data_IF_991237356906
#
_entry.id   IF_991237356906
#
_cell.length_a   1.000
_cell.length_b   1.000
_cell.length_c   1.000
_cell.angle_alpha   90.00
_cell.angle_beta   90.00
_cell.angle_gamma   90.00
#
_symmetry.space_group_name_H-M   'P 1'
#
loop_
_entity.id
_entity.type
_entity.pdbx_description
1 polymer ?
#
# COMPACT_ATOMS: atom_id res chain seq x y z
N UNK A 1 50.29 45.09 57.81
CA UNK A 1 49.27 45.71 58.94
C UNK A 1 48.16 45.17 58.17
N UNK A 2 47.02 44.80 59.65
CA UNK A 2 46.10 43.34 59.87
C UNK A 2 44.59 44.27 59.37
N UNK A 3 43.89 43.63 58.72
CA UNK A 3 42.69 43.48 59.61
C UNK A 3 41.87 42.14 58.61
N UNK A 4 41.14 41.62 59.55
CA UNK A 4 40.34 40.28 59.22
C UNK A 4 39.20 40.99 59.19
N UNK A 5 38.29 39.80 58.58
CA UNK A 5 36.30 40.10 58.45
C UNK A 5 36.22 39.21 57.72
N UNK A 6 35.69 37.82 57.97
CA UNK A 6 34.60 37.97 58.36
C UNK A 6 33.47 36.87 57.60
N UNK A 7 33.20 35.92 57.41
CA UNK A 7 32.07 34.61 56.38
C UNK A 7 30.67 35.36 56.54
N UNK A 8 30.08 34.95 56.02
CA UNK A 8 28.63 34.87 55.34
C UNK A 8 28.36 33.92 54.45
N UNK A 9 27.96 32.61 55.15
CA UNK A 9 27.58 31.56 53.90
C UNK A 9 26.16 32.07 53.86
N UNK A 10 25.50 32.02 52.57
CA UNK A 10 23.92 32.13 51.96
C UNK A 10 23.99 31.06 51.08
N UNK A 11 23.41 29.53 51.12
CA UNK A 11 22.68 28.90 50.33
C UNK A 11 21.71 28.88 49.55
N UNK A 12 22.63 28.88 48.30
CA UNK A 12 21.49 29.24 47.18
C UNK A 12 21.37 27.58 47.06
N UNK A 13 20.34 27.02 47.19
CA UNK A 13 19.76 25.87 46.82
C UNK A 13 19.45 25.71 44.75
N UNK A 14 20.36 25.27 44.38
CA UNK A 14 19.97 24.79 42.55
C UNK A 14 19.15 24.13 42.71
N UNK A 15 17.69 24.21 42.51
CA UNK A 15 17.03 23.71 41.55
C UNK A 15 17.22 23.12 40.34
N UNK A 16 17.59 22.09 39.98
CA UNK A 16 17.73 21.75 38.92
C UNK A 16 16.61 21.22 38.48
N UNK A 17 16.03 22.03 37.44
CA UNK A 17 14.89 21.41 36.40
C UNK A 17 15.08 20.76 35.44
N UNK A 18 14.37 19.68 35.24
CA UNK A 18 14.71 18.68 34.43
C UNK A 18 13.41 18.68 33.90
N UNK A 19 14.26 19.68 32.72
CA UNK A 19 13.20 19.39 31.32
C UNK A 19 12.96 18.24 30.68
N UNK A 20 12.12 17.71 31.12
CA UNK A 20 11.53 16.56 29.99
C UNK A 20 11.11 17.06 29.05
N UNK A 21 11.79 17.11 28.01
CA UNK A 21 11.08 17.51 27.16
C UNK A 21 10.80 16.40 26.30
N UNK A 22 9.06 16.39 26.16
CA UNK A 22 8.32 15.53 25.43
C UNK A 22 8.68 15.44 24.31
N UNK A 23 9.55 15.18 23.36
CA UNK A 23 8.91 15.09 22.28
C UNK A 23 7.84 14.46 21.51
N UNK A 24 6.67 15.04 21.62
CA UNK A 24 5.43 14.05 21.20
C UNK A 24 5.75 14.02 19.98
N UNK A 25 6.26 12.76 19.04
CA UNK A 25 6.08 12.66 18.09
C UNK A 25 4.60 12.22 17.48
N UNK A 26 4.38 13.15 16.76
CA UNK A 26 2.62 13.16 15.83
C UNK A 26 1.83 11.60 16.20
N UNK A 27 1.27 11.72 16.62
CA UNK A 27 0.50 10.24 16.74
C UNK A 27 0.48 9.72 15.95
N UNK A 28 1.06 8.43 15.35
CA UNK A 28 1.13 7.99 13.82
C UNK A 28 -0.62 7.04 13.89
N UNK A 29 -1.49 7.32 13.08
CA UNK A 29 -2.47 6.94 13.06
C UNK A 29 -1.86 5.26 12.71
N UNK A 30 -2.01 4.88 13.88
CA UNK A 30 -1.99 3.22 13.86
C UNK A 30 -3.32 2.76 12.93
N UNK A 31 -3.73 2.67 11.76
CA UNK A 31 -5.11 2.58 11.36
C UNK A 31 -5.04 0.74 11.34
N UNK A 32 -3.98 0.06 11.48
CA UNK A 32 -3.94 -1.29 11.27
C UNK A 32 -4.72 -2.21 12.70
N UNK A 33 -4.58 -0.83 14.18
CA UNK A 33 -5.48 -1.59 15.10
C UNK A 33 -6.61 -1.52 15.42
N UNK A 34 -7.50 -0.29 14.69
CA UNK A 34 -8.84 0.08 14.99
C UNK A 34 -9.71 -0.51 14.14
N UNK A 35 -9.22 -1.29 13.52
CA UNK A 35 -10.23 -2.11 12.39
C UNK A 35 -10.47 -3.25 12.44
N UNK A 36 -9.74 -3.96 13.10
CA UNK A 36 -10.04 -5.42 13.21
C UNK A 36 -11.30 -5.92 14.02
N UNK A 37 -12.37 -4.99 14.25
CA UNK A 37 -13.84 -5.57 14.83
C UNK A 37 -14.65 -5.26 13.59
N UNK A 38 -15.15 -6.09 13.59
CA UNK A 38 -16.09 -5.96 12.47
C UNK A 38 -17.51 -5.20 12.48
N UNK A 39 -17.50 -4.38 11.88
CA UNK A 39 -18.68 -3.32 12.91
C UNK A 39 -19.74 -3.76 12.56
N UNK A 40 -20.95 -4.29 14.26
CA UNK A 40 -22.14 -4.67 14.14
C UNK A 40 -23.02 -4.39 13.42
N UNK A 41 -23.29 -5.36 12.21
CA UNK A 41 -24.21 -5.32 11.09
C UNK A 41 -24.04 -5.18 10.02
N UNK A 42 -22.43 -4.82 9.53
CA UNK A 42 -21.81 -4.91 8.70
C UNK A 42 -21.76 -6.11 7.99
N UNK A 43 -22.61 -6.70 7.09
CA UNK A 43 -22.63 -7.61 6.08
C UNK A 43 -21.70 -7.75 5.33
N UNK A 44 -20.43 -8.37 5.21
CA UNK A 44 -19.51 -8.54 4.89
C UNK A 44 -19.91 -9.70 3.66
N UNK A 45 -19.26 -9.95 2.25
CA UNK A 45 -19.34 -11.18 1.51
C UNK A 45 -18.39 -12.41 2.40
N UNK A 46 -18.97 -13.65 2.75
CA UNK A 46 -18.45 -14.50 3.25
C UNK A 46 -17.50 -15.05 2.30
N UNK A 47 -16.34 -15.87 3.16
CA UNK A 47 -15.88 -16.88 2.62
C UNK A 47 -16.57 -18.27 1.83
N UNK A 48 -16.26 -18.79 0.71
CA UNK A 48 -16.79 -19.85 0.54
C UNK A 48 -15.86 -20.87 -0.11
N UNK A 49 -14.38 -20.95 -0.13
CA UNK A 49 -13.68 -21.43 0.25
C UNK A 49 -12.23 -21.16 0.89
N UNK A 50 -11.36 -22.10 1.75
CA UNK A 50 -10.20 -22.24 2.12
C UNK A 50 -8.85 -22.70 1.19
N UNK A 51 -7.87 -21.35 1.37
CA UNK A 51 -6.86 -22.09 0.23
C UNK A 51 -5.92 -21.84 1.30
N UNK A 52 -5.01 -22.99 1.45
CA UNK A 52 -4.17 -22.71 2.06
C UNK A 52 -3.06 -22.01 1.94
N UNK A 53 -1.99 -21.26 2.88
CA UNK A 53 -0.77 -20.30 1.92
C UNK A 53 0.23 -21.61 1.70
N UNK A 54 1.15 -21.65 0.78
CA UNK A 54 1.63 -21.81 0.62
C UNK A 54 2.78 -22.34 1.45
N UNK A 55 3.40 -20.38 1.84
CA UNK A 55 4.35 -20.05 3.14
C UNK A 55 3.50 -19.41 4.24
N UNK A 56 4.46 -19.13 5.00
CA UNK A 56 4.27 -17.51 5.87
C UNK A 56 5.56 -17.66 5.86
N UNK A 57 5.73 -16.51 6.13
CA UNK A 57 7.71 -16.14 6.36
C UNK A 57 7.59 -16.33 7.60
N UNK A 58 9.09 -16.15 7.91
CA UNK A 58 9.79 -15.45 9.28
C UNK A 58 9.16 -13.97 9.81
N UNK A 59 8.39 -14.01 11.35
CA UNK A 59 8.43 -12.84 12.06
C UNK A 59 8.86 -11.77 11.66
N UNK A 60 8.46 -10.73 11.13
CA UNK A 60 9.42 -9.38 11.20
C UNK A 60 8.66 -8.56 12.41
N UNK A 61 8.86 -8.49 13.62
CA UNK A 61 7.77 -8.51 14.45
C UNK A 61 8.51 -6.55 15.13
N UNK A 62 7.35 -5.88 15.22
CA UNK A 62 7.70 -4.34 15.50
C UNK A 62 8.42 -3.82 13.64
N UNK A 63 7.77 -4.08 13.15
CA UNK A 63 8.76 -3.86 11.34
C UNK A 63 7.23 -3.10 11.15
N UNK A 64 5.88 -3.26 11.07
CA UNK A 64 4.84 -3.10 10.47
C UNK A 64 5.00 -2.85 8.38
N UNK A 65 5.24 -3.80 8.20
CA UNK A 65 5.23 -4.42 7.04
C UNK A 65 3.56 -3.87 6.42
N UNK A 66 3.85 -3.08 4.99
CA UNK A 66 2.54 -2.65 4.57
C UNK A 66 2.08 -2.98 3.34
N UNK A 67 2.42 -2.48 2.32
CA UNK A 67 2.77 -3.11 0.91
C UNK A 67 3.68 -4.03 0.51
N UNK A 68 3.14 -4.34 -0.88
CA UNK A 68 4.20 -5.43 -1.62
C UNK A 68 3.93 -4.94 -3.07
N UNK A 69 5.09 -5.56 -3.43
CA UNK A 69 5.58 -5.57 -5.10
C UNK A 69 6.26 -6.59 -5.39
N UNK A 70 6.48 -6.91 -6.61
CA UNK A 70 7.12 -8.69 -7.24
C UNK A 70 8.26 -8.47 -8.03
N UNK A 71 9.29 -8.18 -8.45
CA UNK A 71 10.36 -8.22 -9.63
C UNK A 71 10.87 -9.63 -9.71
N UNK A 72 10.95 -9.79 -11.47
CA UNK A 72 11.62 -10.72 -12.09
C UNK A 72 12.68 -10.38 -11.91
N UNK A 73 13.83 -11.23 -11.47
CA UNK A 73 15.45 -11.07 -11.83
C UNK A 73 15.71 -11.88 -12.76
N UNK A 74 16.75 -11.28 -13.61
CA UNK A 74 17.48 -11.87 -14.49
C UNK A 74 17.78 -13.43 -14.54
N UNK A 75 18.12 -13.50 -13.27
CA UNK A 75 19.12 -15.11 -12.94
C UNK A 75 17.52 -16.15 -12.76
N UNK A 76 16.51 -15.69 -13.16
CA UNK A 76 15.06 -16.21 -12.90
C UNK A 76 14.69 -16.34 -11.56
N UNK A 77 15.05 -15.67 -10.74
CA UNK A 77 14.06 -15.54 -9.39
C UNK A 77 13.33 -14.46 -9.48
N UNK A 78 12.49 -14.72 -8.72
CA UNK A 78 11.58 -13.61 -8.47
C UNK A 78 12.03 -13.11 -6.45
N UNK A 79 11.77 -11.75 -6.70
CA UNK A 79 11.50 -11.60 -5.42
C UNK A 79 10.10 -10.52 -4.96
N UNK A 80 9.80 -10.67 -3.51
CA UNK A 80 9.09 -10.12 -2.96
C UNK A 80 9.56 -9.32 -2.38
N UNK A 81 8.99 -7.63 -2.59
CA UNK A 81 9.91 -6.22 -1.86
C UNK A 81 8.26 -5.87 -1.03
N UNK A 82 8.41 -6.07 0.06
CA UNK A 82 7.61 -5.25 1.13
C UNK A 82 8.03 -3.81 1.84
N UNK A 83 7.50 -2.96 1.79
CA UNK A 83 7.85 -1.65 2.65
C UNK A 83 7.74 -1.99 4.36
N UNK A 84 8.53 -1.44 5.34
CA UNK A 84 8.01 -1.58 6.50
C UNK A 84 7.99 -0.36 7.16
N UNK A 85 6.24 -0.38 7.80
CA UNK A 85 6.54 1.72 8.02
C UNK A 85 7.39 2.09 9.25
N UNK A 86 7.15 1.09 10.47
CA UNK A 86 7.98 1.48 11.45
C UNK A 86 9.43 1.49 11.44
N UNK A 87 10.19 0.90 10.81
CA UNK A 87 12.09 0.55 10.69
C UNK A 87 12.22 1.48 9.65
N UNK A 88 11.19 2.46 8.66
CA UNK A 88 11.68 3.19 7.75
C UNK A 88 12.56 2.22 6.59
N UNK A 89 12.13 1.00 6.16
CA UNK A 89 13.17 0.28 5.56
C UNK A 89 12.39 -0.43 4.39
N UNK A 90 12.82 -1.19 3.00
CA UNK A 90 12.32 -2.44 2.29
C UNK A 90 12.84 -3.63 2.81
N UNK A 91 12.16 -5.32 2.68
CA UNK A 91 12.46 -6.66 3.17
C UNK A 91 11.74 -6.61 1.76
N UNK A 92 13.16 -7.56 1.85
CA UNK A 92 13.30 -8.43 0.22
C UNK A 92 13.29 -9.67 0.43
N UNK A 93 12.42 -10.53 0.24
CA UNK A 93 12.13 -12.07 -0.02
C UNK A 93 12.32 -12.72 -0.59
N UNK A 94 12.44 -13.89 -0.78
CA UNK A 94 12.49 -14.83 -1.90
C UNK A 94 10.66 -15.19 -2.13
N UNK A 95 10.41 -14.74 -3.50
CA UNK A 95 8.66 -14.88 -3.41
C UNK A 95 8.72 -16.54 -3.36
N UNK A 96 9.59 -17.08 -3.65
CA UNK A 96 9.34 -18.95 -4.19
C UNK A 96 9.03 -20.10 -2.49
N UNK A 97 9.60 -19.03 -1.45
CA UNK A 97 9.75 -19.85 -0.27
C UNK A 97 9.38 -18.90 1.12
N UNK A 98 9.20 -17.25 0.56
CA UNK A 98 8.94 -16.47 1.73
C UNK A 98 10.38 -16.15 2.90
N UNK A 99 11.69 -16.79 2.03
CA UNK A 99 12.91 -16.70 2.74
C UNK A 99 13.30 -14.47 2.98
N UNK A 100 13.53 -14.39 4.14
CA UNK A 100 14.13 -12.85 3.67
C UNK A 100 15.24 -13.13 2.87
N UNK A 101 15.92 -12.44 2.39
CA UNK A 101 17.31 -12.03 1.45
C UNK A 101 17.54 -11.13 2.18
N UNK A 102 17.22 -9.59 2.39
CA UNK A 102 18.00 -8.75 2.72
C UNK A 102 16.98 -7.27 3.25
N UNK A 103 17.58 -6.58 3.84
CA UNK A 103 16.54 -5.18 4.11
C UNK A 103 17.16 -3.91 3.36
N UNK A 104 16.93 -2.71 3.11
CA UNK A 104 17.45 -1.60 2.49
C UNK A 104 16.65 -0.48 2.74
N UNK A 105 17.47 0.75 2.91
CA UNK A 105 17.63 1.94 3.42
C UNK A 105 17.50 1.67 5.28
N UNK A 106 17.50 3.25 5.48
CA UNK A 106 16.97 3.62 6.92
C UNK A 106 16.57 4.53 6.93
N UNK A 107 15.99 5.38 8.13
CA UNK A 107 15.22 6.18 9.03
C UNK A 107 16.13 7.97 8.07
N UNK A 108 15.30 8.72 7.31
CA UNK A 108 16.19 9.72 7.29
C UNK A 108 14.97 10.50 5.97
N UNK A 109 15.89 11.72 5.05
CA UNK A 109 15.42 12.17 4.16
C UNK A 109 16.00 12.25 2.68
N UNK A 110 16.93 11.61 2.81
CA UNK A 110 18.19 11.37 1.70
C UNK A 110 17.71 10.91 0.87
N UNK A 111 18.54 10.24 0.04
CA UNK A 111 18.45 9.46 -1.28
C UNK A 111 18.74 8.38 -0.64
N UNK A 112 18.20 7.27 -0.73
CA UNK A 112 18.15 5.66 -0.36
C UNK A 112 17.75 5.76 1.44
N UNK A 113 17.46 6.43 2.02
CA UNK A 113 16.44 6.41 3.29
C UNK A 113 15.07 6.56 2.86
N UNK A 114 14.39 6.37 4.12
CA UNK A 114 12.85 6.39 3.99
C UNK A 114 12.36 7.36 5.21
N UNK A 115 11.48 7.58 5.00
CA UNK A 115 10.46 7.67 6.43
C UNK A 115 8.64 7.38 6.02
N UNK A 116 8.70 6.41 6.76
CA UNK A 116 7.63 5.49 6.92
C UNK A 116 6.87 5.06 5.31
N UNK A 117 7.63 4.39 4.85
CA UNK A 117 7.34 3.98 2.97
C UNK A 117 6.33 3.26 3.64
N UNK A 118 5.15 3.44 2.28
CA UNK A 118 3.62 2.72 2.59
C UNK A 118 3.44 2.12 0.46
N UNK A 119 2.91 2.67 -0.33
CA UNK A 119 2.98 2.12 -1.51
C UNK A 119 4.33 2.00 -1.92
N UNK A 120 4.36 0.59 -2.62
CA UNK A 120 5.48 -0.18 -3.60
C UNK A 120 4.65 0.12 -5.06
N UNK A 121 5.70 -0.05 -5.68
CA UNK A 121 5.26 -0.49 -7.58
C UNK A 121 6.60 -0.94 -8.09
N UNK A 122 6.83 -1.83 -8.68
CA UNK A 122 7.74 -1.89 -9.73
C UNK A 122 7.39 -1.90 -11.23
N UNK A 123 8.22 -1.61 -12.22
CA UNK A 123 7.64 -0.85 -13.49
C UNK A 123 9.03 -1.13 -14.07
N UNK A 124 9.43 -2.42 -14.54
CA UNK A 124 10.94 -2.41 -15.33
C UNK A 124 11.97 -2.99 -14.23
N UNK A 125 13.08 -2.76 -14.71
CA UNK A 125 13.96 -2.79 -13.07
C UNK A 125 13.82 -1.37 -12.71
N UNK A 126 12.52 -0.86 -12.28
CA UNK A 126 12.09 0.58 -11.59
C UNK A 126 11.67 0.47 -9.90
N UNK A 127 12.24 0.89 -8.76
CA UNK A 127 11.37 0.28 -7.62
C UNK A 127 10.67 1.82 -7.18
N UNK A 128 9.53 2.31 -7.29
CA UNK A 128 8.79 3.22 -6.83
C UNK A 128 8.58 2.57 -5.49
N UNK A 129 8.70 3.85 -4.66
CA UNK A 129 8.51 4.11 -2.99
C UNK A 129 7.72 5.07 -2.91
N UNK A 130 6.49 5.10 -2.02
CA UNK A 130 6.09 6.08 -1.48
C UNK A 130 6.66 6.12 -0.11
N UNK A 131 6.81 7.58 -0.05
CA UNK A 131 6.86 7.51 1.60
C UNK A 131 6.09 8.83 2.35
N UNK A 132 5.12 8.50 3.10
CA UNK A 132 4.02 9.23 3.45
C UNK A 132 4.62 10.37 4.51
N UNK A 133 6.12 10.25 4.97
CA UNK A 133 6.27 11.45 6.23
C UNK A 133 7.52 12.11 5.29
N UNK A 134 7.99 12.04 4.29
CA UNK A 134 8.66 12.58 3.67
C UNK A 134 7.56 13.27 2.22
N UNK A 135 6.57 12.86 2.16
CA UNK A 135 6.00 13.76 1.26
C UNK A 135 6.24 13.33 -0.10
N UNK A 136 6.37 12.28 -0.41
CA UNK A 136 7.31 12.12 -2.02
C UNK A 136 7.27 11.06 -2.11
N UNK A 137 7.46 10.59 -3.66
CA UNK A 137 7.82 9.13 -3.87
C UNK A 137 9.38 8.55 -4.43
N UNK A 138 10.04 8.31 -3.83
CA UNK A 138 11.35 7.65 -4.03
C UNK A 138 11.67 6.41 -5.42
N UNK A 139 12.40 6.50 -6.08
CA UNK A 139 13.09 5.94 -7.21
C UNK A 139 13.83 5.00 -7.08
N UNK A 140 14.07 3.72 -7.00
CA UNK A 140 15.53 3.25 -7.31
C UNK A 140 15.32 2.20 -8.26
N UNK A 141 16.97 1.70 -8.68
CA UNK A 141 17.28 0.89 -9.84
C UNK A 141 17.18 -0.73 -8.95
N UNK A 142 16.63 -1.49 -9.43
CA UNK A 142 17.29 -2.59 -8.98
C UNK A 142 18.20 -4.13 -10.23
N UNK A 143 18.70 -4.82 -9.80
CA UNK A 143 18.76 -5.36 -8.27
C UNK A 143 19.66 -4.23 -7.55
N UNK A 144 20.40 -3.41 -7.35
CA UNK A 144 21.06 -3.13 -6.33
C UNK A 144 19.78 -1.97 -5.32
N UNK A 145 19.01 -1.98 -5.63
CA UNK A 145 18.30 -0.52 -4.56
C UNK A 145 18.97 0.63 -4.98
N UNK A 146 19.89 0.82 -6.16
CA UNK A 146 20.49 2.39 -6.31
C UNK A 146 19.32 3.34 -6.56
N UNK A 147 18.94 4.48 -5.39
CA UNK A 147 18.52 5.60 -5.41
C UNK A 147 18.83 6.62 -7.00
N UNK A 148 17.63 6.75 -7.68
CA UNK A 148 17.62 7.34 -9.01
C UNK A 148 17.07 8.77 -8.68
N UNK A 149 15.95 8.67 -8.52
CA UNK A 149 14.83 10.25 -8.46
C UNK A 149 14.36 9.90 -7.25
N UNK A 150 13.30 11.27 -6.63
CA UNK A 150 12.31 11.31 -6.35
C UNK A 150 11.55 12.72 -7.06
N UNK A 151 10.18 12.84 -6.77
CA UNK A 151 9.25 13.15 -7.34
C UNK A 151 7.92 13.40 -6.31
N UNK A 152 7.13 14.33 -6.43
CA UNK A 152 6.09 14.50 -5.83
C UNK A 152 5.67 15.61 -4.44
N UNK A 153 7.20 15.82 -4.04
CA UNK A 153 7.81 16.62 -2.66
C UNK A 153 6.33 18.11 -2.94
N UNK A 154 6.29 18.65 -3.81
CA UNK A 154 5.71 19.71 -4.03
C UNK A 154 4.03 19.34 -3.73
N UNK A 155 3.75 18.95 -4.10
CA UNK A 155 2.31 18.55 -4.38
C UNK A 155 1.32 17.26 -2.91
N UNK A 156 2.64 16.39 -3.04
CA UNK A 156 1.71 15.32 -2.04
C UNK A 156 1.56 15.65 -0.55
N UNK A 157 0.72 15.62 0.21
CA UNK A 157 0.49 15.80 1.66
C UNK A 157 0.72 14.61 2.41
N UNK A 158 0.28 13.53 2.34
CA UNK A 158 0.06 12.47 2.94
C UNK A 158 0.06 10.97 2.11
N UNK A 159 0.84 10.89 1.09
CA UNK A 159 1.03 10.13 0.16
C UNK A 159 0.70 8.39 0.58
N UNK A 160 0.12 7.81 0.11
CA UNK A 160 -0.29 6.03 0.17
C UNK A 160 -0.02 5.20 -0.91
N UNK A 161 -0.68 4.79 -1.30
CA UNK A 161 -0.85 4.15 -2.15
C UNK A 161 -0.15 4.14 -4.14
N UNK A 162 0.36 3.71 -4.84
CA UNK A 162 0.72 3.97 -5.87
C UNK A 162 0.20 2.59 -6.99
N UNK A 163 -0.31 2.86 -8.38
CA UNK A 163 0.00 2.33 -9.50
C UNK A 163 0.12 3.06 -10.55
N UNK A 164 0.67 2.69 -11.52
CA UNK A 164 0.86 2.94 -13.05
C UNK A 164 1.34 2.43 -13.86
N UNK A 165 1.19 2.77 -14.99
CA UNK A 165 0.90 1.80 -16.36
C UNK A 165 1.55 2.92 -17.33
N UNK A 166 2.18 1.95 -18.91
CA UNK A 166 3.14 2.61 -19.24
C UNK A 166 1.47 3.04 -20.57
N UNK A 167 1.45 4.42 -20.46
CA UNK A 167 -0.02 5.16 -21.40
C UNK A 167 0.94 4.95 -22.80
N UNK A 168 2.19 5.50 -23.35
CA UNK A 168 2.47 4.91 -24.72
C UNK A 168 3.88 4.43 -24.42
N UNK A 169 4.86 3.75 -25.11
CA UNK A 169 6.32 3.46 -24.98
C UNK A 169 7.51 4.49 -24.26
N UNK A 170 7.65 3.91 -23.19
CA UNK A 170 8.39 4.99 -22.57
C UNK A 170 7.89 6.43 -22.00
N UNK A 171 6.64 6.47 -21.46
CA UNK A 171 5.72 7.00 -21.09
C UNK A 171 4.98 6.55 -20.13
N UNK A 172 4.96 6.73 -19.12
CA UNK A 172 4.43 6.38 -17.89
C UNK A 172 3.26 7.51 -17.29
N UNK A 173 2.17 6.77 -17.08
CA UNK A 173 1.26 7.54 -16.01
C UNK A 173 0.95 6.81 -14.98
N UNK A 174 1.16 7.39 -13.69
CA UNK A 174 1.62 7.03 -12.25
C UNK A 174 0.49 8.13 -11.60
N UNK A 175 -0.36 7.16 -10.64
CA UNK A 175 -1.81 7.55 -9.89
C UNK A 175 -1.03 7.30 -8.36
N UNK A 176 -1.12 8.21 -7.46
CA UNK A 176 -0.65 8.42 -6.31
C UNK A 176 -1.60 8.74 -5.24
N UNK A 177 -2.40 8.01 -4.69
CA UNK A 177 -3.16 8.38 -3.43
C UNK A 177 -2.89 9.28 -2.04
N UNK A 178 -3.39 10.22 -1.99
CA UNK A 178 -3.14 11.26 -1.09
C UNK A 178 -3.71 11.46 0.28
N UNK A 179 -3.95 10.47 1.43
CA UNK A 179 -4.98 10.03 2.65
C UNK A 179 -4.43 11.32 3.68
N UNK A 180 -4.44 12.41 2.88
CA UNK A 180 -4.23 13.71 3.85
C UNK A 180 -5.22 13.98 5.32
N UNK A 181 -5.33 13.62 5.90
CA UNK A 181 -6.49 14.29 7.44
C UNK A 181 -6.07 15.33 8.07
N UNK A 182 -6.75 15.83 8.85
CA UNK A 182 -6.68 17.38 9.69
C UNK A 182 -6.98 16.19 10.73
N UNK A 183 -6.84 17.79 12.07
CA UNK A 183 -6.79 17.30 13.52
C UNK A 183 -5.79 16.86 14.35
N UNK A 184 -5.46 16.77 15.29
CA UNK A 184 -3.98 16.31 16.30
C UNK A 184 -4.20 14.67 16.05
N UNK A 185 -5.08 13.76 15.54
CA UNK A 185 -5.38 12.77 15.71
C UNK A 185 -5.21 12.09 13.91
N UNK A 186 -5.24 13.34 13.03
CA UNK A 186 -5.30 12.68 11.52
C UNK A 186 -6.61 11.77 11.35
N UNK A 187 -7.71 12.30 11.97
CA UNK A 187 -9.01 11.35 11.98
C UNK A 187 -10.22 12.52 11.46
N UNK A 188 -9.82 13.44 10.91
CA UNK A 188 -10.58 14.56 10.53
C UNK A 188 -10.88 14.26 8.90
N UNK A 189 -11.60 13.94 8.35
CA UNK A 189 -11.73 14.02 6.67
C UNK A 189 -11.66 15.50 6.31
N UNK A 190 -10.82 16.01 5.62
CA UNK A 190 -11.09 17.36 4.44
C UNK A 190 -11.91 17.88 4.01
N UNK A 191 -12.10 18.90 3.78
CA UNK A 191 -13.56 19.34 2.99
C UNK A 191 -14.07 18.80 2.06
N UNK A 192 -15.04 18.70 1.54
CA UNK A 192 -15.65 18.33 0.21
C UNK A 192 -14.74 18.79 -0.91
N UNK A 193 -14.23 20.06 -1.20
CA UNK A 193 -14.02 20.29 -1.80
C UNK A 193 -12.33 20.03 -2.57
N UNK A 194 -11.68 19.88 -0.96
CA UNK A 194 -10.50 19.12 -1.04
C UNK A 194 -10.15 17.83 -1.11
N UNK A 195 -11.60 16.74 -1.56
CA UNK A 195 -11.35 15.59 -1.56
C UNK A 195 -11.05 15.37 -3.43
N UNK A 196 -11.82 16.59 -4.03
CA UNK A 196 -10.97 16.31 -5.49
C UNK A 196 -9.19 16.25 -5.48
N UNK A 197 -8.61 16.45 -4.20
CA UNK A 197 -7.09 16.11 -4.51
C UNK A 197 -6.62 14.70 -3.47
N UNK A 198 -7.77 13.87 -4.10
CA UNK A 198 -7.05 12.16 -2.99
C UNK A 198 -6.37 11.92 -4.14
N UNK A 199 -6.44 11.75 -5.25
CA UNK A 199 -5.50 10.93 -6.18
C UNK A 199 -4.72 12.32 -6.88
N UNK A 200 -3.17 12.27 -7.01
CA UNK A 200 -2.51 12.72 -7.74
C UNK A 200 -1.90 12.51 -9.06
N UNK A 201 -1.98 12.75 -10.21
CA UNK A 201 -1.42 11.92 -11.08
C UNK A 201 0.11 12.81 -11.59
N UNK A 202 0.83 12.03 -12.10
CA UNK A 202 2.16 12.32 -12.28
C UNK A 202 2.58 11.78 -14.05
N UNK A 203 2.89 12.13 -14.73
CA UNK A 203 3.24 11.99 -16.31
C UNK A 203 4.82 11.76 -15.80
N UNK A 204 5.36 10.66 -16.17
CA UNK A 204 6.75 10.06 -16.20
C UNK A 204 7.42 9.42 -17.03
N UNK A 205 8.73 10.20 -17.14
CA UNK A 205 9.21 9.70 -18.37
C UNK A 205 11.04 9.26 -18.32
N UNK A 206 11.26 8.34 -19.55
CA UNK A 206 13.06 8.07 -18.67
C UNK A 206 13.87 8.38 -19.67
N UNK A 207 14.48 9.46 -19.53
CA UNK A 207 15.34 9.45 -20.76
C UNK A 207 16.53 8.09 -21.36
N UNK A 208 16.08 8.04 -22.71
CA UNK A 208 16.57 6.87 -22.80
C UNK A 208 18.13 6.73 -22.86
N UNK A 209 18.69 8.20 -23.36
CA UNK A 209 20.20 8.32 -22.93
C UNK A 209 20.98 8.08 -21.67
N UNK A 210 20.06 8.52 -20.79
CA UNK A 210 21.08 8.93 -19.88
C UNK A 210 20.60 8.16 -18.05
N UNK A 211 18.93 7.92 -18.34
CA UNK A 211 18.14 7.08 -17.63
C UNK A 211 18.08 7.65 -16.66
N UNK A 212 17.86 9.27 -17.11
CA UNK A 212 17.43 10.19 -16.14
C UNK A 212 15.56 10.09 -15.99
N UNK A 213 14.93 10.46 -14.86
CA UNK A 213 13.61 10.23 -14.65
C UNK A 213 13.37 11.81 -14.73
N UNK A 214 12.26 11.92 -16.04
CA UNK A 214 11.31 13.12 -15.92
C UNK A 214 10.13 13.00 -15.00
N UNK A 215 9.62 13.54 -13.85
CA UNK A 215 7.94 13.20 -13.30
C UNK A 215 7.44 14.66 -13.58
N UNK A 216 6.44 15.06 -14.14
CA UNK A 216 5.51 16.02 -14.11
C UNK A 216 4.25 15.65 -13.69
N UNK A 217 3.96 16.61 -12.70
CA UNK A 217 2.67 16.48 -12.00
C UNK A 217 1.19 17.25 -13.05
N UNK A 218 0.92 16.10 -13.52
CA UNK A 218 -0.31 16.58 -14.36
C UNK A 218 -1.74 16.16 -13.68
N UNK A 219 -2.52 16.49 -12.88
CA UNK A 219 -3.51 17.14 -11.84
C UNK A 219 -3.67 16.00 -11.19
N UNK A 220 -4.86 16.37 -10.49
CA UNK A 220 -5.47 15.63 -9.44
C UNK A 220 -6.94 14.98 -9.71
N UNK A 221 -7.57 14.53 -8.52
CA UNK A 221 -8.80 14.03 -9.10
C UNK A 221 -9.53 13.09 -7.76
N UNK A 222 -10.46 13.09 -7.33
CA UNK A 222 -11.58 12.87 -6.96
C UNK A 222 -13.46 13.29 -7.04
N UNK A 223 -14.15 12.59 -6.19
CA UNK A 223 -15.39 13.06 -6.19
C UNK A 223 -15.59 13.94 -4.70
N UNK A 224 -16.39 15.09 -5.14
CA UNK A 224 -16.37 15.51 -4.19
C UNK A 224 -17.89 15.53 -3.02
N UNK A 225 -18.91 14.55 -4.25
CA UNK A 225 -19.99 14.37 -3.61
C UNK A 225 -20.33 13.29 -2.18
N UNK A 226 -21.33 13.86 -1.72
CA UNK A 226 -20.97 13.08 -0.39
C UNK A 226 -21.27 11.38 0.06
N UNK A 227 -21.80 10.95 -1.45
CA UNK A 227 -22.18 9.88 -1.91
C UNK A 227 -21.09 9.19 -2.37
N UNK A 228 -20.09 9.46 -3.13
CA UNK A 228 -18.92 9.03 -3.73
C UNK A 228 -17.64 9.38 -3.45
N UNK A 229 -17.51 10.82 -2.73
CA UNK A 229 -16.25 11.17 -2.48
C UNK A 229 -15.43 10.04 -1.64
N UNK A 230 -14.22 10.02 -2.06
CA UNK A 230 -12.86 9.49 -1.45
C UNK A 230 -12.59 10.19 -0.12
N UNK A 231 -12.79 9.81 0.88
CA UNK A 231 -12.83 10.25 2.05
C UNK A 231 -11.14 9.69 2.83
N UNK A 232 -11.37 8.64 2.56
CA UNK A 232 -10.20 7.88 3.26
C UNK A 232 -8.82 6.84 2.20
N UNK A 233 -8.17 7.26 1.42
CA UNK A 233 -8.13 6.56 0.43
C UNK A 233 -6.26 5.69 0.36
N UNK A 234 -6.08 4.92 0.32
CA UNK A 234 -5.27 3.88 0.44
C UNK A 234 -4.52 3.38 -0.51
N UNK A 235 -5.25 1.80 -0.95
CA UNK A 235 -5.11 1.21 -2.65
C UNK A 235 -5.51 1.84 -3.52
N UNK A 236 -4.61 1.20 -4.12
CA UNK A 236 -5.13 1.76 -5.83
C UNK A 236 -4.81 0.61 -6.81
N UNK A 237 -5.37 0.51 -7.81
CA UNK A 237 -4.96 -0.35 -8.99
C UNK A 237 -5.70 -0.05 -10.20
N UNK A 238 -5.18 -1.07 -11.26
CA UNK A 238 -5.96 0.16 -12.41
C UNK A 238 -6.35 -0.68 -13.62
N UNK A 239 -6.85 -0.74 -14.86
CA UNK A 239 -7.54 -1.77 -15.94
C UNK A 239 -7.18 -0.70 -17.43
N UNK A 240 -6.01 -0.31 -18.00
CA UNK A 240 -6.18 0.23 -18.77
C UNK A 240 -6.88 -0.82 -20.02
N UNK A 241 -6.86 -1.46 -20.07
CA UNK A 241 -7.92 -1.86 -21.09
C UNK A 241 -9.79 -1.73 -20.93
N UNK A 242 -9.91 -1.39 -19.75
CA UNK A 242 -11.29 -1.40 -19.68
C UNK A 242 -11.63 0.16 -19.31
N UNK A 243 -10.29 1.29 -19.45
CA UNK A 243 -10.31 2.40 -19.12
C UNK A 243 -10.92 2.31 -17.85
N UNK A 244 -10.12 2.09 -16.04
CA UNK A 244 -10.37 1.43 -14.58
C UNK A 244 -10.09 1.79 -14.05
N UNK A 245 -9.61 2.88 -13.03
CA UNK A 245 -9.19 2.32 -11.57
C UNK A 245 -9.56 2.13 -10.33
N UNK A 246 -9.75 0.96 -9.76
CA UNK A 246 -10.38 0.56 -8.48
C UNK A 246 -9.39 1.80 -7.06
N UNK A 247 -9.97 2.33 -5.99
CA UNK A 247 -9.58 3.50 -5.35
C UNK A 247 -10.12 2.41 -4.02
N UNK A 248 -9.37 2.12 -2.88
CA UNK A 248 -10.13 1.95 -1.66
C UNK A 248 -10.22 3.11 -1.09
N UNK A 249 -11.46 3.20 -0.61
CA UNK A 249 -11.74 4.26 0.46
C UNK A 249 -12.33 3.22 1.94
N UNK A 250 -11.49 3.65 2.69
CA UNK A 250 -11.28 2.76 3.94
C UNK A 250 -12.68 3.55 5.24
N UNK A 251 -13.03 4.54 4.96
CA UNK A 251 -13.69 5.21 5.87
C UNK A 251 -15.29 4.51 6.46
N UNK A 252 -14.62 3.66 7.50
CA UNK A 252 -15.82 2.78 7.57
C UNK A 252 -16.89 3.45 8.52
N UNK A 253 -16.86 4.76 8.86
CA UNK A 253 -17.87 5.94 9.39
C UNK A 253 -18.95 5.87 8.01
N UNK A 254 -18.52 6.07 6.94
CA UNK A 254 -19.55 5.40 5.38
C UNK A 254 -19.17 4.30 5.26
N UNK A 255 -19.21 4.40 4.12
CA UNK A 255 -18.80 2.85 3.51
C UNK A 255 -17.99 2.36 2.99
N UNK A 256 -17.17 1.29 3.70
CA UNK A 256 -15.56 1.19 3.39
C UNK A 256 -15.82 0.19 1.41
N UNK A 257 -15.27 0.75 0.59
CA UNK A 257 -15.18 0.00 -0.35
C UNK A 257 -14.31 0.50 -1.71
N UNK A 258 -14.60 -0.16 -3.00
CA UNK A 258 -13.59 0.17 -3.54
C UNK A 258 -14.64 1.14 -5.05
N UNK A 259 -13.71 2.25 -5.24
CA UNK A 259 -14.49 3.10 -5.98
C UNK A 259 -14.08 3.03 -7.70
N UNK A 260 -14.82 2.90 -8.68
CA UNK A 260 -15.05 3.03 -9.76
C UNK A 260 -14.52 4.00 -10.34
N UNK A 261 -13.33 4.54 -10.72
CA UNK A 261 -12.88 5.39 -11.81
C UNK A 261 -12.33 5.11 -13.23
N UNK A 262 -12.57 6.37 -13.96
CA UNK A 262 -11.51 6.65 -15.47
C UNK A 262 -10.45 6.65 -14.97
N UNK A 263 -9.23 6.58 -15.94
CA UNK A 263 -7.85 6.47 -16.09
C UNK A 263 -7.57 8.13 -16.15
N UNK A 264 -8.98 9.06 -16.83
CA UNK A 264 -8.46 10.44 -16.46
C UNK A 264 -9.29 11.17 -15.06
N UNK A 265 -9.73 10.30 -14.50
CA UNK A 265 -10.12 11.06 -13.04
C UNK A 265 -11.58 10.87 -12.78
N UNK A 266 -12.32 10.64 -13.52
CA UNK A 266 -13.71 10.87 -13.27
C UNK A 266 -14.26 9.60 -12.91
N UNK A 267 -15.25 10.07 -11.69
CA UNK A 267 -16.10 8.63 -11.48
C UNK A 267 -16.72 8.50 -11.75
N UNK A 268 -16.88 7.05 -12.21
CA UNK A 268 -18.06 6.49 -13.08
C UNK A 268 -19.65 6.29 -12.59
N UNK A 269 -19.60 6.74 -11.39
CA UNK A 269 -21.10 6.20 -10.61
C UNK A 269 -21.16 4.98 -10.14
N UNK A 270 -20.00 4.45 -9.95
CA UNK A 270 -20.15 2.74 -9.49
C UNK A 270 -19.31 2.86 -8.53
N UNK A 271 -19.41 1.67 -7.22
CA UNK A 271 -18.30 0.96 -6.65
C UNK A 271 -18.79 -0.64 -6.79
N UNK A 272 -17.96 -0.87 -5.73
CA UNK A 272 -18.07 -2.62 -5.61
C UNK A 272 -19.48 -2.68 -5.03
N UNK A 273 -20.20 -3.52 -5.13
CA UNK A 273 -21.50 -3.61 -4.25
C UNK A 273 -21.66 -3.52 -2.39
N UNK A 274 -22.45 -2.48 -2.43
CA UNK A 274 -22.76 -2.03 -1.17
C UNK A 274 -22.33 -3.54 -0.10
N UNK A 275 -21.93 -3.71 1.02
CA UNK A 275 -21.91 -5.19 2.06
C UNK A 275 -21.28 -5.69 1.56
N UNK A 276 -20.17 -5.77 0.59
CA UNK A 276 -19.33 -6.61 0.20
C UNK A 276 -17.64 -6.54 1.33
N UNK A 277 -17.92 -5.95 1.90
CA UNK A 277 -16.56 -5.68 2.96
C UNK A 277 -17.26 -5.66 4.02
N UNK A 278 -16.65 -6.16 5.30
CA UNK A 278 -17.23 -6.75 6.32
C UNK A 278 -16.47 -5.90 7.42
N UNK A 279 -15.29 -5.74 7.09
CA UNK A 279 -14.34 -3.94 7.89
C UNK A 279 -13.75 -3.40 6.71
N UNK A 280 -12.53 -3.13 6.91
CA UNK A 280 -11.75 -2.14 5.68
C UNK A 280 -11.15 -2.70 4.48
N UNK A 281 -11.76 -1.74 3.29
CA UNK A 281 -11.28 -2.25 2.04
C UNK A 281 -10.06 -2.01 1.66
N UNK A 282 -9.56 -2.55 1.58
CA UNK A 282 -7.99 -2.77 1.80
C UNK A 282 -7.40 -2.95 -0.20
N UNK A 283 -6.03 -3.76 0.38
CA UNK A 283 -4.95 -4.11 -0.85
C UNK A 283 -6.07 -4.46 -2.30
N UNK A 284 -5.82 -4.43 -3.52
CA UNK A 284 -6.34 -4.20 -4.53
C UNK A 284 -5.56 -4.37 -5.86
N UNK A 285 -5.74 -5.84 -6.57
CA UNK A 285 -4.62 -6.06 -7.46
C UNK A 285 -5.78 -6.57 -8.61
N UNK A 286 -5.33 -6.37 -9.97
CA UNK A 286 -6.24 -6.82 -11.15
C UNK A 286 -5.40 -7.97 -11.54
N UNK A 287 -5.97 -9.67 -11.49
CA UNK A 287 -5.13 -10.79 -12.11
C UNK A 287 -5.83 -10.65 -13.66
N UNK A 288 -5.06 -10.25 -14.75
CA UNK A 288 -5.49 -10.21 -15.91
C UNK A 288 -5.47 -11.55 -16.52
N UNK A 289 -6.18 -12.18 -17.19
CA UNK A 289 -5.84 -13.53 -17.66
C UNK A 289 -6.12 -13.47 -19.48
N UNK A 290 -5.66 -14.48 -19.83
CA UNK A 290 -5.86 -14.68 -21.23
C UNK A 290 -6.86 -14.27 -22.10
N UNK A 291 -7.22 -13.43 -23.17
CA UNK A 291 -8.45 -13.22 -23.84
C UNK A 291 -9.00 -12.57 -23.27
N UNK A 292 -8.82 -11.80 -22.22
CA UNK A 292 -8.72 -9.78 -21.78
C UNK A 292 -9.82 -10.21 -20.89
N UNK A 293 -10.18 -11.96 -20.25
CA UNK A 293 -10.73 -11.90 -18.69
C UNK A 293 -10.07 -11.53 -17.61
N UNK A 294 -10.54 -11.64 -16.62
CA UNK A 294 -9.65 -11.49 -15.54
C UNK A 294 -10.37 -10.96 -14.11
N UNK A 295 -9.90 -11.35 -12.85
CA UNK A 295 -10.76 -10.74 -12.04
C UNK A 295 -10.02 -9.46 -11.51
N UNK A 296 -10.52 -8.48 -10.23
CA UNK A 296 -10.04 -7.78 -9.29
C UNK A 296 -9.84 -8.78 -8.04
N UNK A 297 -8.68 -8.73 -7.09
CA UNK A 297 -9.01 -9.51 -5.76
C UNK A 297 -8.62 -8.08 -4.83
N UNK A 298 -9.74 -8.32 -3.80
CA UNK A 298 -9.56 -7.19 -3.01
C UNK A 298 -9.84 -7.94 -2.16
N UNK A 299 -9.06 -7.15 -0.48
CA UNK A 299 -9.11 -7.55 0.57
C UNK A 299 -10.04 -6.94 1.57
N UNK A 300 -11.00 -7.25 2.35
CA UNK A 300 -11.74 -7.76 3.27
C UNK A 300 -10.70 -7.71 4.70
N UNK A 301 -10.14 -6.69 5.57
CA UNK A 301 -9.05 -6.80 6.48
C UNK A 301 -9.95 -7.48 7.67
N UNK A 302 -10.47 -8.55 7.21
CA UNK A 302 -11.05 -8.84 8.97
C UNK A 302 -9.97 -9.79 9.78
N UNK A 303 -10.10 -10.04 10.79
CA UNK A 303 -9.74 -11.03 11.96
C UNK A 303 -10.76 -12.08 12.50
N UNK A 304 -10.36 -13.13 12.75
CA UNK A 304 -8.41 -13.61 12.75
C UNK A 304 -8.33 -13.98 11.67
N UNK A 305 -9.64 -13.94 10.42
CA UNK A 305 -8.71 -14.03 9.18
C UNK A 305 -8.71 -13.23 8.12
N UNK A 306 -8.29 -12.57 7.61
CA UNK A 306 -8.76 -11.56 6.26
C UNK A 306 -9.28 -13.03 5.13
N UNK A 307 -10.12 -12.07 4.51
CA UNK A 307 -10.97 -12.69 3.18
C UNK A 307 -10.42 -12.06 2.05
N UNK A 308 -10.53 -12.60 0.70
CA UNK A 308 -9.94 -11.74 -0.09
C UNK A 308 -11.65 -12.45 -1.27
N UNK A 309 -11.63 -10.94 -1.95
CA UNK A 309 -12.96 -10.95 -2.54
C UNK A 309 -12.16 -11.16 -3.96
N UNK A 310 -12.94 -11.95 -4.96
CA UNK A 310 -12.85 -12.26 -6.54
C UNK A 310 -14.01 -11.02 -7.11
N UNK A 311 -13.94 -9.99 -8.15
CA UNK A 311 -14.73 -9.35 -8.79
C UNK A 311 -14.21 -9.95 -10.27
N UNK A 312 -15.59 -9.90 -10.83
CA UNK A 312 -15.51 -9.82 -12.94
C UNK A 312 -14.34 -9.01 -13.37
N UNK A 313 -13.76 -8.57 -13.52
CA UNK A 313 -12.31 -7.54 -14.15
C UNK A 313 -13.92 -6.43 -14.87
N UNK A 314 -14.89 -6.92 -15.48
CA UNK A 314 -15.38 -6.30 -16.54
C UNK A 314 -16.63 -5.45 -15.90
N UNK A 315 -17.49 -6.34 -14.82
CA UNK A 315 -18.99 -6.27 -14.72
C UNK A 315 -18.39 -5.68 -12.99
N UNK A 316 -17.65 -5.82 -12.36
CA UNK A 316 -17.50 -5.99 -11.08
C UNK A 316 -18.39 -6.57 -10.51
N UNK A 317 -19.31 -7.53 -11.28
CA UNK A 317 -19.64 -8.91 -10.08
C UNK A 317 -19.09 -9.74 -9.12
N UNK A 318 -19.64 -9.85 -8.11
CA UNK A 318 -18.59 -10.97 -6.59
C UNK A 318 -18.82 -12.32 -7.62
N UNK A 319 -17.48 -12.91 -7.81
CA UNK A 319 -17.24 -14.22 -8.46
C UNK A 319 -16.83 -15.32 -6.93
N UNK A 320 -16.69 -15.12 -5.72
CA UNK A 320 -16.45 -15.72 -5.15
C UNK A 320 -15.58 -15.49 -4.07
N UNK A 321 -15.11 -15.99 -2.97
CA UNK A 321 -14.40 -15.32 -1.92
C UNK A 321 -13.45 -16.63 -1.27
N UNK A 322 -12.44 -16.13 -0.90
CA UNK A 322 -11.53 -17.42 -0.02
C UNK A 322 -10.48 -16.56 1.05
N UNK A 323 -10.11 -17.67 1.86
CA UNK A 323 -9.36 -16.79 3.23
C UNK A 323 -8.62 -18.06 3.04
N UNK A 324 -7.24 -17.50 3.61
CA UNK A 324 -6.54 -18.75 4.37
C UNK A 324 -6.93 -19.44 5.35
N UNK A 325 -5.69 -20.24 6.07
CA UNK A 325 -5.64 -20.86 7.12
C UNK A 325 -4.79 -19.73 8.56
N UNK A 326 -3.92 -19.06 7.68
CA UNK A 326 -3.27 -18.31 8.94
C UNK A 326 -3.35 -16.54 8.87
N UNK A 327 -3.14 -15.88 7.34
CA UNK A 327 -3.38 -14.72 6.93
C UNK A 327 -4.64 -13.96 7.55
N UNK A 328 -4.49 -13.32 8.00
CA UNK A 328 -5.21 -12.47 9.15
C UNK A 328 -4.72 -10.58 8.56
N UNK A 329 -5.54 -9.83 9.00
CA UNK A 329 -5.15 -8.39 9.23
C UNK A 329 -4.16 -7.79 8.08
N UNK A 330 -4.50 -7.67 6.77
CA UNK A 330 -3.67 -7.76 5.54
C UNK A 330 -4.10 -6.35 5.24
N UNK A 331 -2.68 -5.67 5.17
CA UNK A 331 -2.97 -4.46 4.44
C UNK A 331 -2.79 -4.82 2.96
N UNK A 332 -1.67 -4.53 2.26
CA UNK A 332 -1.22 -4.88 0.63
C UNK A 332 -1.20 -6.59 0.79
N UNK A 333 -1.34 -6.19 -1.09
CA UNK A 333 -1.23 -7.47 -1.72
C UNK A 333 -0.14 -7.43 -2.86
N UNK A 334 0.56 -8.17 -3.49
CA UNK A 334 1.26 -8.38 -5.13
C UNK A 334 0.23 -9.94 -5.40
N UNK A 335 0.36 -9.60 -6.90
CA UNK A 335 -0.02 -10.75 -7.69
C UNK A 335 0.68 -10.56 -8.69
N UNK A 336 1.43 -12.03 -8.72
CA UNK A 336 2.73 -12.17 -9.49
C UNK A 336 1.93 -13.69 -10.67
N UNK A 337 1.39 -13.14 -11.82
CA UNK A 337 0.43 -14.09 -12.72
C UNK A 337 1.34 -14.71 -13.38
N UNK A 338 2.84 -14.16 -13.71
CA UNK A 338 3.88 -15.23 -14.17
C UNK A 338 3.93 -16.70 -13.36
N UNK A 339 4.29 -17.48 -14.24
CA UNK A 339 5.01 -18.93 -13.45
C UNK A 339 6.29 -18.27 -12.55
N UNK A 340 6.77 -19.20 -11.54
CA UNK A 340 7.87 -19.38 -10.76
C UNK A 340 8.45 -20.61 -10.44
N UNK A 341 9.44 -20.69 -10.00
CA UNK A 341 9.72 -21.96 -9.53
C UNK A 341 8.53 -22.69 -8.61
N UNK A 342 7.87 -22.13 -7.82
CA UNK A 342 7.25 -22.73 -6.61
C UNK A 342 5.12 -22.97 -7.08
N UNK A 343 5.11 -21.49 -7.75
CA UNK A 343 3.88 -21.19 -7.96
C UNK A 343 3.98 -21.69 -10.05
N UNK A 344 3.48 -22.42 -10.55
CA UNK A 344 3.48 -22.98 -12.10
C UNK A 344 2.48 -21.87 -12.77
N UNK A 345 1.48 -21.46 -12.49
CA UNK A 345 0.25 -20.49 -12.25
C UNK A 345 -0.05 -19.46 -11.91
N UNK A 346 1.54 -18.71 -11.16
CA UNK A 346 1.68 -18.07 -10.54
C UNK A 346 0.98 -17.79 -9.20
N UNK A 347 1.25 -16.38 -8.84
CA UNK A 347 1.23 -16.11 -7.21
C UNK A 347 0.48 -14.99 -6.53
N UNK A 348 -0.35 -15.16 -5.44
CA UNK A 348 -0.88 -14.44 -4.79
C UNK A 348 -0.40 -13.72 -3.46
N UNK A 349 0.50 -12.95 -3.20
CA UNK A 349 0.95 -12.71 -1.82
C UNK A 349 0.51 -11.31 -1.42
N UNK A 350 0.39 -11.95 0.30
CA UNK A 350 -0.42 -11.35 1.45
C UNK A 350 0.61 -10.97 2.16
N UNK A 351 0.43 -9.09 2.60
CA UNK A 351 0.72 -8.98 4.52
C UNK A 351 -0.03 -10.35 5.31
N UNK A 352 0.75 -10.24 6.22
CA UNK A 352 0.12 -11.06 7.50
C UNK A 352 0.33 -10.25 8.66
N UNK A 353 -0.79 -10.15 9.34
CA UNK A 353 -0.46 -8.82 10.86
C UNK A 353 0.53 -8.38 10.87
N UNK A 354 0.79 -7.18 9.76
CA UNK A 354 1.88 -6.44 9.39
C UNK A 354 3.45 -6.95 9.96
N UNK A 355 2.96 -8.45 9.91
CA UNK A 355 4.51 -8.78 10.38
C UNK A 355 5.66 -9.94 9.59
N UNK A 356 4.57 -10.39 8.87
CA UNK A 356 5.11 -11.67 7.79
C UNK A 356 4.50 -11.64 6.74
N UNK A 357 4.97 -12.09 5.65
CA UNK A 357 4.34 -12.14 4.47
C UNK A 357 3.62 -13.57 4.14
N UNK A 358 2.56 -13.90 3.29
CA UNK A 358 1.57 -14.86 2.58
C UNK A 358 2.24 -15.10 1.31
N UNK A 359 1.98 -16.77 1.05
CA UNK A 359 1.59 -16.84 -0.67
C UNK A 359 0.44 -17.63 -0.59
N UNK A 360 -0.37 -17.59 -1.82
CA UNK A 360 -1.11 -18.42 -2.46
C UNK A 360 -1.21 -18.49 -3.87
N UNK A 361 -1.12 -20.08 -4.32
CA UNK A 361 -0.75 -20.11 -5.41
C UNK A 361 -2.24 -20.36 -5.80
N UNK A 362 -2.33 -19.67 -7.49
CA UNK A 362 -3.28 -18.97 -8.42
C UNK A 362 -4.21 -20.31 -8.80
N UNK A 363 -3.53 -21.08 -9.04
CA UNK A 363 -4.04 -22.26 -9.54
C UNK A 363 -4.94 -22.99 -8.63
N UNK A 364 -4.73 -23.10 -7.23
CA UNK A 364 -5.56 -23.25 -6.44
C UNK A 364 -6.91 -22.67 -5.89
N UNK A 365 -6.43 -21.11 -5.61
CA UNK A 365 -7.46 -20.37 -6.13
C UNK A 365 -8.83 -20.47 -7.12
N UNK A 366 -7.96 -20.07 -8.39
CA UNK A 366 -8.93 -20.68 -9.62
C UNK A 366 -9.89 -22.23 -9.10
N UNK A 367 -9.31 -23.05 -8.98
CA UNK A 367 -9.45 -24.51 -8.77
C UNK A 367 -10.62 -24.38 -7.87
N UNK A 368 -10.40 -23.71 -6.31
CA UNK A 368 -11.87 -23.68 -5.50
C UNK A 368 -12.81 -22.83 -5.68
N UNK A 369 -12.22 -21.94 -6.67
CA UNK A 369 -13.43 -20.97 -6.81
C UNK A 369 -14.19 -21.45 -8.16
N UNK A 370 -14.13 -22.16 -8.83
CA UNK A 370 -14.43 -22.37 -10.21
C UNK A 370 -14.05 -21.35 -11.25
N UNK A 371 -13.11 -20.72 -11.13
CA UNK A 371 -12.59 -19.78 -12.18
C UNK A 371 -12.30 -20.05 -13.22
N UNK A 372 -12.23 -18.81 -14.34
CA UNK A 372 -11.77 -19.40 -15.63
C UNK A 372 -10.15 -20.03 -16.08
N UNK A 373 -10.11 -20.71 -16.75
CA UNK A 373 -8.67 -21.20 -16.53
C UNK A 373 -7.85 -20.88 -17.82
N UNK A 374 -8.27 -19.68 -18.37
CA UNK A 374 -7.43 -18.66 -19.35
C UNK A 374 -6.78 -18.13 -17.43
N UNK A 375 -6.87 -18.07 -16.86
CA UNK A 375 -6.11 -17.74 -15.57
C UNK A 375 -4.62 -17.96 -15.48
N UNK A 376 -4.73 -19.12 -15.75
CA UNK A 376 -3.96 -20.35 -14.71
C UNK A 376 -2.72 -21.20 -16.07
N UNK A 377 -3.45 -20.58 -17.00
CA UNK A 377 -2.58 -21.84 -18.58
C UNK A 377 -1.48 -21.16 -19.26
#
# INVERSE_FOLDING_TARGET
>A
MNIRLSTLAAGAALIAGLLAGCSTSPATRDSSRSSSLAIPGAGGLRPTAVVPETFVSADADGEELDSLATWPAEDGSTWLIATAKASHRLFVFDADSGTQLRTVGSKGEALGQFRRPNGVIVQGDHLFVVERDNHRVQVLTLPDFTPLAVFGDAVLRSPYGIWMHEAVPGEYDAYVTDSFMYGEKYDQVPAWDELSERVRRFAIRFDPATGALDARFAGSFGDTSPESALRMVESIAGDPANDRLLIADEDRRHVSTLRDYTLDGRFTGRSLPDASFGAEAEGVALWSCRGGDGYWVAVDQLAPLTVFHLFDRRTLEHRGSFKGETTSYTDGIALHPAATRAFTGGALFAVHDDRAVTAFDLREVARVLHLSRNCTE
#
